data_IF_472666363446
#
_entry.id   IF_472666363446
#
_cell.length_a   1.000
_cell.length_b   1.000
_cell.length_c   1.000
_cell.angle_alpha   90.00
_cell.angle_beta   90.00
_cell.angle_gamma   90.00
#
_symmetry.space_group_name_H-M   'P 1'
#
loop_
_entity.id
_entity.type
_entity.pdbx_description
1 polymer ?
#
# COMPACT_ATOMS: atom_id res chain seq x y z
N UNK A 1 16.28 -7.92 9.80
CA UNK A 1 16.07 -8.14 8.32
C UNK A 1 15.58 -6.96 7.49
N UNK A 2 15.82 -5.86 6.68
CA UNK A 2 15.57 -4.60 6.40
C UNK A 2 14.32 -5.23 5.45
N UNK A 3 13.08 -4.93 6.11
CA UNK A 3 12.30 -5.12 4.80
C UNK A 3 11.64 -3.93 4.45
N UNK A 4 12.86 -3.88 3.10
CA UNK A 4 12.22 -2.95 2.04
C UNK A 4 11.15 -3.36 1.28
N UNK A 5 10.14 -2.42 1.26
CA UNK A 5 9.21 -3.06 -0.02
C UNK A 5 9.13 -2.25 -0.85
N UNK A 6 9.35 -2.80 -2.09
CA UNK A 6 9.31 -2.26 -3.71
C UNK A 6 8.38 -1.96 -3.92
N UNK A 7 7.59 -0.85 -4.52
CA UNK A 7 6.75 -0.32 -5.31
C UNK A 7 6.15 -0.79 -5.99
N UNK A 8 6.82 -1.79 -6.67
CA UNK A 8 6.35 -2.96 -7.65
C UNK A 8 5.73 -4.49 -6.89
N UNK A 9 6.69 -4.50 -5.21
CA UNK A 9 5.42 -5.52 -4.67
C UNK A 9 4.40 -4.73 -3.85
N UNK A 10 4.22 -3.80 -3.60
CA UNK A 10 3.03 -3.12 -3.15
C UNK A 10 2.31 -2.68 -3.78
N UNK A 11 2.60 -2.52 -5.23
CA UNK A 11 1.40 -2.75 -6.26
C UNK A 11 1.12 -4.08 -6.62
N UNK A 12 1.72 -4.83 -6.60
CA UNK A 12 1.40 -6.44 -6.95
C UNK A 12 0.41 -7.14 -5.37
N UNK A 13 0.89 -6.40 -4.32
CA UNK A 13 0.01 -7.04 -3.11
C UNK A 13 -1.26 -6.15 -2.80
N UNK A 14 -1.45 -5.01 -3.65
CA UNK A 14 -2.66 -3.94 -3.91
C UNK A 14 -3.36 -4.88 -4.99
N UNK A 15 -2.92 -5.38 -5.86
CA UNK A 15 -4.08 -5.65 -7.14
C UNK A 15 -4.13 -7.32 -6.51
N UNK A 16 -3.26 -8.38 -5.64
CA UNK A 16 -3.70 -9.29 -5.26
C UNK A 16 -5.19 -9.01 -4.11
N UNK A 17 -5.15 -8.28 -2.96
CA UNK A 17 -6.05 -8.35 -2.46
C UNK A 17 -7.50 -7.36 -2.82
N UNK A 18 -7.01 -6.67 -3.75
CA UNK A 18 -8.16 -5.72 -4.35
C UNK A 18 -8.77 -6.26 -5.84
N UNK A 19 -7.92 -7.12 -6.46
CA UNK A 19 -8.41 -7.40 -7.71
C UNK A 19 -8.26 -6.13 -9.04
N UNK A 20 -7.29 -5.13 -8.51
CA UNK A 20 -7.43 -4.38 -9.56
C UNK A 20 -6.19 -4.31 -10.06
N UNK A 21 -6.06 -3.96 -10.83
CA UNK A 21 -4.45 -3.83 -11.45
C UNK A 21 -4.03 -2.44 -11.32
N UNK A 22 -2.99 -2.54 -10.54
CA UNK A 22 -2.23 -1.35 -10.01
C UNK A 22 -0.32 -1.82 -10.87
N UNK A 23 0.19 -0.71 -11.23
CA UNK A 23 1.19 -0.45 -11.37
C UNK A 23 1.95 0.42 -10.74
N UNK A 24 3.56 -0.19 -10.37
CA UNK A 24 4.50 0.31 -9.61
C UNK A 24 4.86 2.06 -9.68
N UNK A 25 4.39 2.75 -10.96
CA UNK A 25 4.37 4.02 -10.97
C UNK A 25 3.48 4.76 -10.43
N UNK A 26 1.87 3.94 -10.47
CA UNK A 26 0.95 4.68 -9.53
C UNK A 26 0.98 4.82 -8.37
N UNK A 27 1.60 3.32 -7.86
CA UNK A 27 1.97 3.81 -6.29
C UNK A 27 3.14 4.28 -5.92
N UNK A 28 3.62 4.92 -6.86
CA UNK A 28 5.01 6.13 -6.54
C UNK A 28 4.48 7.60 -6.41
N UNK A 29 3.30 7.35 -7.18
CA UNK A 29 2.79 9.02 -7.49
C UNK A 29 1.89 9.27 -5.86
N UNK A 30 2.45 10.57 -5.96
CA UNK A 30 1.56 11.68 -4.06
C UNK A 30 0.37 11.99 -4.89
N UNK A 31 -0.15 11.96 -6.13
CA UNK A 31 -1.63 12.14 -6.75
C UNK A 31 -2.30 11.20 -7.11
N UNK A 32 -2.05 10.27 -7.00
CA UNK A 32 -3.06 9.16 -7.26
C UNK A 32 -3.07 8.57 -5.58
N UNK A 33 -4.55 8.31 -5.28
CA UNK A 33 -5.10 7.90 -3.86
C UNK A 33 -6.05 6.94 -4.20
N UNK A 34 -5.88 5.58 -3.01
CA UNK A 34 -6.10 3.87 -3.18
C UNK A 34 -7.83 4.20 -4.21
N UNK A 35 -8.26 5.37 -3.71
CA UNK A 35 -10.10 5.68 -4.05
C UNK A 35 -9.71 5.49 -5.81
N UNK A 36 -8.47 6.40 -6.30
CA UNK A 36 -8.72 6.63 -7.58
C UNK A 36 -8.10 5.67 -8.76
N UNK A 37 -7.60 4.96 -7.87
CA UNK A 37 -6.98 3.42 -8.27
C UNK A 37 -7.93 2.15 -8.23
N UNK A 38 -9.64 2.73 -7.97
CA UNK A 38 -10.31 1.59 -7.88
C UNK A 38 -10.22 0.77 -6.42
N UNK A 39 -8.92 1.08 -5.46
CA UNK A 39 -8.94 0.09 -3.95
C UNK A 39 -10.19 0.49 -3.25
N UNK A 40 -11.05 -0.37 -2.96
CA UNK A 40 -12.01 -0.27 -1.63
C UNK A 40 -11.22 -0.15 -0.33
N UNK A 41 -12.40 0.50 0.80
CA UNK A 41 -11.56 0.36 1.88
C UNK A 41 -11.56 -0.89 2.42
N UNK A 42 -12.36 -2.17 2.03
CA UNK A 42 -12.25 -3.54 2.20
C UNK A 42 -10.82 -4.51 1.96
N UNK A 43 -11.02 -3.62 0.60
CA UNK A 43 -9.29 -3.80 -0.47
C UNK A 43 -8.22 -3.79 0.64
N UNK A 44 -8.62 -1.86 0.91
CA UNK A 44 -7.09 -1.48 1.52
C UNK A 44 -6.60 -2.42 2.81
N UNK A 45 -7.98 -2.52 3.73
CA UNK A 45 -7.66 -3.67 4.98
C UNK A 45 -7.01 -4.77 5.06
N UNK A 46 -7.59 -5.86 3.66
CA UNK A 46 -6.53 -6.87 3.49
C UNK A 46 -5.03 -6.48 3.17
N UNK A 47 -4.66 -5.54 1.95
CA UNK A 47 -3.74 -5.06 1.86
C UNK A 47 -2.53 -4.52 3.60
N UNK A 48 -3.29 -4.05 3.78
CA UNK A 48 -2.85 -3.28 5.45
C UNK A 48 -2.56 -4.86 6.13
N UNK A 49 -3.65 -5.88 6.20
CA UNK A 49 -3.07 -7.16 7.15
C UNK A 49 -2.13 -7.65 6.73
N UNK A 50 -2.08 -7.50 5.12
CA UNK A 50 -0.68 -8.35 4.39
C UNK A 50 0.52 -8.19 5.11
N UNK A 51 0.61 -6.50 4.63
CA UNK A 51 1.81 -6.29 5.35
C UNK A 51 2.25 -5.87 6.53
N UNK A 52 0.84 -5.80 7.66
CA UNK A 52 1.42 -6.26 8.87
C UNK A 52 2.46 -7.84 9.38
N UNK A 53 1.49 -8.73 8.58
CA UNK A 53 1.86 -9.73 8.40
C UNK A 53 3.25 -10.53 8.09
N UNK A 54 3.65 -9.70 6.60
CA UNK A 54 4.50 -9.77 6.05
C UNK A 54 6.02 -9.38 5.96
N UNK A 55 5.59 -7.88 6.19
CA UNK A 55 6.28 -7.06 6.32
C UNK A 55 6.82 -5.76 7.70
N UNK A 56 6.01 -6.76 8.75
CA UNK A 56 6.42 -5.95 10.02
C UNK A 56 5.48 -4.92 10.57
N UNK A 57 4.79 -4.11 9.08
CA UNK A 57 3.57 -2.75 9.38
C UNK A 57 3.23 -2.69 10.64
N UNK A 58 3.58 -1.57 11.27
CA UNK A 58 3.05 -1.24 12.87
C UNK A 58 1.70 -1.50 12.62
N UNK A 59 0.51 -2.18 13.89
CA UNK A 59 -0.29 -2.44 13.69
C UNK A 59 -1.67 -1.15 13.92
N UNK A 60 -0.82 0.40 14.16
CA UNK A 60 -1.90 1.22 14.37
C UNK A 60 -1.47 2.19 12.94
N UNK A 61 -1.13 1.78 11.91
CA UNK A 61 -1.62 2.01 10.73
C UNK A 61 -2.46 1.81 9.96
N UNK A 62 -3.79 2.77 10.09
CA UNK A 62 -5.20 2.92 9.29
C UNK A 62 -4.89 3.88 8.50
N UNK A 63 -4.87 3.03 7.18
CA UNK A 63 -4.99 3.95 5.97
C UNK A 63 -6.80 3.90 5.79
N UNK A 64 -7.15 5.37 4.72
CA UNK A 64 -8.28 4.78 4.34
C UNK A 64 -8.28 5.44 3.03
N UNK A 65 -8.95 5.24 1.91
CA UNK A 65 -9.09 5.09 0.30
C UNK A 65 -8.87 6.61 -0.38
N UNK A 66 -8.83 7.52 1.03
CA UNK A 66 -8.64 8.75 0.56
C UNK A 66 -6.93 9.14 0.68
N UNK A 67 -6.26 8.32 1.26
CA UNK A 67 -5.03 8.71 0.63
C UNK A 67 -3.68 8.14 -0.17
N UNK A 68 -2.44 8.66 -0.40
CA UNK A 68 -1.80 8.09 -1.73
C UNK A 68 -1.29 6.99 -1.24
N UNK A 69 -0.82 6.04 -2.13
CA UNK A 69 -0.60 5.26 -2.22
C UNK A 69 1.33 4.94 -1.64
N UNK A 70 1.97 6.24 -2.13
CA UNK A 70 2.95 6.56 -1.59
C UNK A 70 3.16 6.74 -0.41
N UNK A 71 2.25 7.02 0.53
CA UNK A 71 2.12 7.66 1.72
C UNK A 71 2.55 6.12 2.25
N UNK A 72 1.74 5.38 2.18
CA UNK A 72 2.27 3.98 2.82
C UNK A 72 3.53 3.00 2.36
N UNK A 73 3.52 3.22 0.73
CA UNK A 73 5.71 3.28 0.40
C UNK A 73 6.39 3.82 1.49
N UNK A 74 6.42 5.19 2.01
CA UNK A 74 7.36 5.81 2.27
C UNK A 74 7.50 5.67 4.20
N UNK A 75 5.98 5.06 4.76
CA UNK A 75 6.44 4.33 6.31
C UNK A 75 6.29 3.38 6.26
N UNK A 76 6.92 2.47 5.58
CA UNK A 76 7.42 0.92 5.16
C UNK A 76 8.60 1.27 4.80
N UNK A 77 9.38 2.27 3.69
CA UNK A 77 10.56 2.31 3.54
C UNK A 77 11.48 3.29 4.66
N UNK A 78 10.71 3.86 5.48
CA UNK A 78 11.58 4.25 6.98
C UNK A 78 12.23 5.22 6.62
N UNK A 79 11.95 6.50 5.73
CA UNK A 79 12.55 7.64 5.17
C UNK A 79 11.64 8.85 5.71
N UNK A 80 11.81 9.37 6.93
CA UNK A 80 11.05 10.38 7.40
C UNK A 80 11.99 11.80 7.54
#
# INVERSE_FOLDING_TARGET
MSAHLSPDELAALISRCTGVTVTAEQVTDPHHTFDDLGVDSLGLMGVLGELQRNHGMPRDVDMQPDRSPRELLSLLTGRA
#
